data_IF_607889106560
#
_entry.id   IF_607889106560
#
_cell.length_a   1.000
_cell.length_b   1.000
_cell.length_c   1.000
_cell.angle_alpha   90.00
_cell.angle_beta   90.00
_cell.angle_gamma   90.00
#
_symmetry.space_group_name_H-M   'P 1'
#
loop_
_entity.id
_entity.type
_entity.pdbx_description
1 polymer ?
#
# COMPACT_ATOMS: atom_id res chain seq x y z
N UNK A 1 -35.12 -50.15 0.66
CA UNK A 1 -35.76 -48.77 1.42
C UNK A 1 -34.84 -49.20 2.28
N UNK A 2 -34.17 -47.58 3.37
CA UNK A 2 -33.12 -48.14 4.16
C UNK A 2 -33.43 -48.06 5.87
N UNK A 3 -32.27 -48.56 6.07
CA UNK A 3 -32.49 -48.01 7.91
C UNK A 3 -33.17 -48.83 9.01
N UNK A 4 -32.60 -49.89 9.84
CA UNK A 4 -32.66 -50.33 11.18
C UNK A 4 -32.36 -49.00 11.93
N UNK A 5 -32.59 -49.68 13.01
CA UNK A 5 -32.29 -49.32 14.45
C UNK A 5 -32.54 -48.12 15.25
N UNK A 6 -33.56 -47.87 16.48
CA UNK A 6 -33.90 -47.77 17.94
C UNK A 6 -32.22 -48.19 19.02
N UNK A 7 -32.71 -47.53 19.89
CA UNK A 7 -31.48 -46.28 20.66
C UNK A 7 -30.54 -46.92 21.16
N UNK A 8 -29.26 -46.13 21.45
CA UNK A 8 -28.63 -45.29 22.95
C UNK A 8 -28.23 -46.04 23.70
N UNK A 9 -26.81 -46.71 23.40
CA UNK A 9 -26.13 -46.90 24.80
C UNK A 9 -24.95 -45.65 24.76
N UNK A 10 -25.52 -45.24 26.47
CA UNK A 10 -24.88 -44.18 26.81
C UNK A 10 -23.41 -44.84 27.77
N UNK A 11 -22.52 -43.87 27.45
CA UNK A 11 -21.43 -44.07 27.84
C UNK A 11 -20.84 -43.16 28.48
N UNK A 12 -20.76 -42.58 29.38
CA UNK A 12 -20.30 -41.23 30.30
C UNK A 12 -19.18 -40.78 30.34
N UNK A 13 -19.11 -39.36 30.46
CA UNK A 13 -17.41 -39.08 30.59
C UNK A 13 -17.87 -37.48 31.27
N UNK A 14 -17.76 -38.45 32.84
CA UNK A 14 -17.58 -37.08 33.79
C UNK A 14 -16.53 -36.70 33.78
N UNK A 15 -16.15 -35.30 33.72
CA UNK A 15 -15.49 -34.45 34.28
C UNK A 15 -14.28 -33.72 33.22
N UNK A 16 -14.38 -32.71 33.49
CA UNK A 16 -13.52 -31.72 32.33
C UNK A 16 -14.01 -30.41 31.98
N UNK A 17 -14.45 -29.59 32.54
CA UNK A 17 -14.28 -27.91 32.43
C UNK A 17 -13.49 -27.47 31.75
N UNK A 18 -13.98 -27.01 30.03
CA UNK A 18 -13.73 -26.07 29.55
C UNK A 18 -12.36 -25.91 28.99
N UNK A 19 -12.26 -26.16 27.48
CA UNK A 19 -11.25 -25.65 26.71
C UNK A 19 -11.94 -25.25 25.51
N UNK A 20 -12.24 -24.52 25.42
CA UNK A 20 -12.94 -23.87 24.25
C UNK A 20 -11.48 -22.80 23.48
N UNK A 21 -11.14 -23.56 22.22
CA UNK A 21 -10.48 -22.63 21.31
C UNK A 21 -9.24 -22.37 21.62
N UNK A 22 -8.40 -23.08 20.82
CA UNK A 22 -7.18 -22.11 20.72
C UNK A 22 -6.39 -23.00 19.18
N UNK A 23 -6.94 -22.67 18.28
CA UNK A 23 -6.51 -22.98 17.10
C UNK A 23 -5.44 -21.78 16.68
N UNK A 24 -4.27 -21.97 17.21
CA UNK A 24 -2.83 -20.79 16.79
C UNK A 24 -2.51 -20.78 15.56
N UNK A 25 -3.56 -20.63 14.22
CA UNK A 25 -3.33 -20.45 12.80
C UNK A 25 -1.98 -19.36 12.87
N UNK A 26 -1.16 -19.64 12.08
CA UNK A 26 -0.06 -19.36 11.84
C UNK A 26 -0.44 -17.83 11.53
N UNK A 27 -0.26 -16.56 12.24
CA UNK A 27 0.27 -14.90 11.78
C UNK A 27 1.43 -14.84 12.21
N UNK A 28 2.29 -15.37 11.31
CA UNK A 28 3.65 -13.89 11.00
C UNK A 28 3.49 -13.26 10.67
N UNK A 29 3.22 -12.07 11.69
CA UNK A 29 2.79 -10.54 11.56
C UNK A 29 4.14 -10.28 10.54
N UNK A 30 4.49 -9.73 9.58
CA UNK A 30 5.90 -9.09 9.10
C UNK A 30 5.11 -7.20 9.30
N UNK A 31 4.30 -7.04 9.92
CA UNK A 31 4.51 -5.56 10.38
C UNK A 31 5.34 -4.97 11.00
N UNK A 32 6.58 -4.79 10.64
CA UNK A 32 7.56 -3.98 11.35
C UNK A 32 9.09 -4.02 10.33
N UNK A 33 8.88 -4.06 9.46
CA UNK A 33 10.08 -3.54 8.28
C UNK A 33 9.52 -2.34 7.75
N UNK A 34 10.19 -0.93 7.81
CA UNK A 34 9.45 -0.01 7.15
C UNK A 34 9.98 -0.03 5.30
N UNK A 35 9.52 0.53 4.71
CA UNK A 35 10.42 0.74 3.02
C UNK A 35 11.47 1.05 3.75
N UNK A 36 12.44 0.14 3.09
CA UNK A 36 13.75 0.40 2.43
C UNK A 36 14.28 1.68 2.22
N UNK A 37 14.61 2.62 2.78
CA UNK A 37 15.29 3.92 2.42
C UNK A 37 15.65 4.33 1.30
N UNK A 38 16.04 3.24 0.06
CA UNK A 38 17.22 3.28 -0.77
C UNK A 38 16.53 2.94 -2.12
N UNK A 39 16.16 3.06 -2.93
CA UNK A 39 16.41 3.22 -4.18
C UNK A 39 15.72 2.37 -5.31
N UNK A 40 15.01 0.84 -4.79
CA UNK A 40 14.72 -0.04 -5.06
C UNK A 40 13.15 -0.16 -5.31
N UNK A 41 12.43 0.47 -6.39
CA UNK A 41 10.72 0.23 -6.14
C UNK A 41 10.62 -0.79 -5.28
N UNK A 42 9.56 -1.06 -4.38
CA UNK A 42 9.02 -1.66 -3.22
C UNK A 42 7.91 -1.63 -3.30
N UNK A 43 7.20 -2.87 -3.84
CA UNK A 43 5.73 -3.26 -3.81
C UNK A 43 5.11 -3.77 -2.34
N UNK A 44 4.27 -2.85 -2.44
CA UNK A 44 3.70 -3.59 -1.20
C UNK A 44 1.68 -2.84 -1.14
N UNK A 45 1.35 -3.60 -0.32
CA UNK A 45 -0.06 -3.74 -0.70
C UNK A 45 -0.71 -3.03 -0.27
N UNK A 46 -1.58 -2.19 -0.52
CA UNK A 46 -2.72 -1.30 0.40
C UNK A 46 -3.89 -1.35 0.29
N UNK A 47 -5.30 -1.45 1.23
CA UNK A 47 -6.57 -1.34 1.00
C UNK A 47 -6.84 -0.25 1.48
N UNK A 48 -7.55 0.26 0.46
CA UNK A 48 -8.36 1.55 1.03
C UNK A 48 -10.07 1.60 0.03
N UNK A 49 -10.62 2.13 0.98
CA UNK A 49 -12.34 1.89 0.32
C UNK A 49 -12.65 0.90 0.21
N UNK A 50 -12.30 -0.24 0.69
CA UNK A 50 -12.58 -1.72 0.55
C UNK A 50 -11.89 -2.27 -0.81
N UNK A 51 -10.92 -1.45 -1.98
CA UNK A 51 -10.52 -1.67 -2.60
C UNK A 51 -8.80 -2.31 -2.46
N UNK A 52 -8.28 -2.82 -3.05
CA UNK A 52 -7.09 -3.36 -3.01
C UNK A 52 -6.38 -2.95 -4.03
N UNK A 53 -5.10 -2.57 -3.22
CA UNK A 53 -4.06 -1.77 -4.44
C UNK A 53 -2.35 -2.06 -4.58
N UNK A 54 -1.80 -2.12 -5.18
CA UNK A 54 -0.33 -2.83 -5.16
C UNK A 54 0.03 -1.30 -5.51
N UNK A 55 0.83 -0.88 -4.60
CA UNK A 55 1.46 0.51 -4.83
C UNK A 55 3.74 0.15 -4.36
N UNK A 56 3.83 0.90 -5.32
CA UNK A 56 5.52 0.64 -5.81
C UNK A 56 5.70 2.17 -5.38
N UNK A 57 6.66 2.35 -4.46
CA UNK A 57 7.26 3.53 -3.56
C UNK A 57 8.97 2.70 -4.09
N UNK A 58 9.55 3.98 -4.66
CA UNK A 58 10.80 4.61 -5.20
C UNK A 58 11.68 5.59 -5.20
N UNK A 59 12.28 5.98 -4.99
CA UNK A 59 13.30 6.96 -4.52
C UNK A 59 14.39 7.13 -5.76
N UNK A 60 14.21 8.40 -6.74
CA UNK A 60 15.08 8.62 -8.04
C UNK A 60 15.77 9.77 -8.13
N UNK A 61 16.94 10.41 -8.72
CA UNK A 61 17.72 11.11 -8.82
C UNK A 61 16.56 11.85 -10.24
N UNK A 62 16.28 13.18 -10.01
CA UNK A 62 15.17 13.69 -10.97
C UNK A 62 16.05 14.82 -11.53
N UNK A 63 16.40 15.32 -12.13
CA UNK A 63 16.92 16.86 -12.97
C UNK A 63 15.91 17.55 -13.71
N UNK A 64 15.71 18.66 -13.17
CA UNK A 64 14.58 19.62 -13.59
C UNK A 64 14.98 21.01 -14.24
N UNK A 65 14.40 21.64 -14.78
CA UNK A 65 15.06 23.16 -15.69
C UNK A 65 14.22 23.91 -14.59
N UNK A 66 14.98 25.01 -14.06
CA UNK A 66 14.27 26.02 -13.37
C UNK A 66 15.06 27.66 -13.88
N UNK A 67 13.57 27.64 -14.45
CA UNK A 67 13.71 29.16 -15.29
C UNK A 67 14.31 30.37 -14.25
N UNK A 68 15.61 30.71 -14.31
CA UNK A 68 15.87 32.05 -13.65
C UNK A 68 15.16 33.43 -14.20
N UNK A 69 14.22 34.62 -13.36
CA UNK A 69 13.94 35.38 -14.06
C UNK A 69 15.29 36.64 -13.72
N UNK A 70 15.68 36.73 -15.42
CA UNK A 70 16.00 37.71 -16.06
C UNK A 70 17.55 36.95 -16.76
N UNK A 71 18.00 35.51 -16.61
CA UNK A 71 19.31 34.65 -16.21
C UNK A 71 18.65 33.52 -17.50
N UNK A 72 19.60 33.32 -17.73
CA UNK A 72 19.45 31.69 -18.49
C UNK A 72 19.14 30.70 -17.19
N UNK A 73 18.01 30.07 -17.98
CA UNK A 73 17.53 28.60 -17.15
C UNK A 73 18.56 28.01 -16.89
N UNK A 74 18.63 27.27 -16.09
CA UNK A 74 19.39 26.37 -14.95
C UNK A 74 19.35 24.93 -14.45
N UNK A 75 19.94 24.04 -14.99
CA UNK A 75 19.30 22.44 -14.12
C UNK A 75 19.70 21.74 -13.00
N UNK A 76 18.65 22.13 -12.17
CA UNK A 76 19.10 21.39 -10.55
C UNK A 76 19.01 19.72 -10.80
N UNK A 77 19.77 19.20 -9.66
CA UNK A 77 19.15 17.63 -9.61
C UNK A 77 19.28 17.99 -8.19
N UNK A 78 17.99 16.81 -7.62
CA UNK A 78 17.20 16.46 -6.63
C UNK A 78 16.84 14.83 -6.28
N UNK A 79 16.99 14.29 -5.17
CA UNK A 79 16.64 13.38 -4.89
C UNK A 79 14.82 13.20 -5.13
N UNK A 80 13.95 12.39 -5.88
CA UNK A 80 12.67 12.56 -5.71
C UNK A 80 11.85 11.33 -5.05
N UNK A 81 10.93 11.18 -4.75
CA UNK A 81 10.25 10.16 -4.38
C UNK A 81 8.63 10.15 -5.21
N UNK A 82 8.86 8.47 -5.57
CA UNK A 82 8.12 8.40 -6.53
C UNK A 82 6.85 7.18 -5.78
N UNK A 83 5.49 7.45 -6.07
CA UNK A 83 4.42 6.28 -5.51
C UNK A 83 3.63 5.59 -7.05
N UNK A 84 3.59 4.61 -7.33
CA UNK A 84 2.92 3.97 -8.13
C UNK A 84 1.88 3.42 -7.60
N UNK A 85 0.64 3.33 -8.24
CA UNK A 85 -0.59 2.95 -7.32
C UNK A 85 -1.49 2.50 -8.75
N UNK A 86 -1.47 0.84 -8.75
CA UNK A 86 -2.72 0.06 -9.24
C UNK A 86 -3.11 -0.65 -8.93
N UNK A 87 -4.63 -0.98 -9.24
CA UNK A 87 -5.35 -1.81 -8.50
C UNK A 87 -5.02 -3.18 -8.74
N UNK A 88 -5.35 -4.03 -7.33
CA UNK A 88 -4.60 -5.14 -7.04
C UNK A 88 -5.33 -6.30 -8.02
N UNK A 89 -6.62 -5.77 -8.36
CA UNK A 89 -7.63 -6.68 -9.06
C UNK A 89 -7.04 -6.82 -10.44
N UNK A 90 -5.97 -6.06 -11.52
CA UNK A 90 -5.78 -5.60 -12.88
C UNK A 90 -7.08 -4.66 -13.09
N UNK A 91 -7.87 -4.41 -12.51
CA UNK A 91 -8.93 -3.42 -13.08
C UNK A 91 -8.16 -1.57 -13.67
N UNK A 92 -8.81 -1.20 -14.79
CA UNK A 92 -7.61 0.20 -14.77
C UNK A 92 -8.39 1.37 -13.50
N UNK A 93 -7.71 1.95 -12.97
CA UNK A 93 -8.16 3.29 -12.32
C UNK A 93 -8.54 4.15 -13.32
N UNK A 94 -9.54 4.82 -13.12
CA UNK A 94 -10.48 5.85 -13.18
C UNK A 94 -9.08 7.06 -13.38
N UNK A 95 -8.73 7.64 -14.32
CA UNK A 95 -8.21 8.51 -14.92
C UNK A 95 -8.37 10.29 -14.67
N UNK A 96 -9.63 10.40 -14.23
CA UNK A 96 -9.83 11.80 -13.37
C UNK A 96 -10.27 11.82 -12.16
N UNK A 97 -9.72 10.30 -11.66
CA UNK A 97 -9.98 10.86 -9.90
C UNK A 97 -8.55 11.00 -8.76
N UNK A 98 -7.87 12.13 -9.71
CA UNK A 98 -6.59 12.47 -8.96
C UNK A 98 -7.09 12.75 -7.56
N UNK A 99 -7.55 13.68 -6.94
CA UNK A 99 -8.23 13.78 -5.48
C UNK A 99 -8.04 12.05 -4.44
N UNK A 100 -8.94 11.18 -5.39
CA UNK A 100 -8.90 10.03 -4.63
C UNK A 100 -7.35 9.30 -4.73
N UNK A 101 -6.80 9.52 -5.39
CA UNK A 101 -5.17 8.82 -5.82
C UNK A 101 -4.55 9.31 -5.14
N UNK A 102 -4.38 10.65 -4.76
CA UNK A 102 -3.70 11.63 -3.46
C UNK A 102 -4.03 10.77 -2.20
N UNK A 103 -5.79 10.65 -1.64
CA UNK A 103 -5.75 10.08 -0.46
C UNK A 103 -5.29 8.78 -0.56
N UNK A 104 -5.26 7.64 -1.80
CA UNK A 104 -4.42 6.43 -1.32
C UNK A 104 -3.12 6.74 -1.34
N UNK A 105 -2.40 7.37 -1.90
CA UNK A 105 -0.92 8.10 -1.57
C UNK A 105 -0.79 8.22 -0.26
N UNK A 106 -1.76 9.25 0.66
CA UNK A 106 -1.70 9.78 1.80
C UNK A 106 -1.99 8.25 2.64
N UNK A 107 -3.18 7.45 2.43
CA UNK A 107 -3.16 6.44 3.62
C UNK A 107 -1.81 5.40 3.21
N UNK A 108 -1.34 4.94 2.30
CA UNK A 108 -0.11 4.47 1.55
C UNK A 108 1.28 4.86 3.21
N UNK A 109 1.86 6.08 2.99
CA UNK A 109 3.06 7.15 3.97
C UNK A 109 2.05 6.39 5.55
N UNK A 110 0.99 6.89 5.81
CA UNK A 110 0.58 6.69 7.14
C UNK A 110 0.74 5.48 7.56
N UNK A 111 0.20 3.97 6.37
CA UNK A 111 0.33 2.97 7.07
C UNK A 111 2.00 2.33 7.26
N UNK A 112 2.70 2.87 6.32
CA UNK A 112 4.14 2.59 5.90
C UNK A 112 5.19 3.44 7.10
N UNK A 113 4.71 4.71 7.89
CA UNK A 113 5.23 5.26 8.84
C UNK A 113 6.00 6.43 8.03
N UNK A 114 6.04 6.38 6.62
CA UNK A 114 6.49 7.76 5.58
C UNK A 114 6.49 9.13 6.26
N UNK A 115 7.19 9.82 6.01
CA UNK A 115 7.45 11.48 6.77
C UNK A 115 6.58 11.91 6.04
N UNK A 116 5.59 12.95 6.11
CA UNK A 116 5.00 13.42 5.35
C UNK A 116 5.69 14.23 4.31
N UNK A 117 5.35 15.11 3.37
CA UNK A 117 5.54 16.15 2.60
C UNK A 117 5.15 17.37 2.93
N UNK A 118 5.88 18.35 2.78
CA UNK A 118 4.68 19.67 3.74
C UNK A 118 3.36 20.30 2.31
N UNK A 119 3.67 19.36 1.50
CA UNK A 119 2.25 19.89 0.23
C UNK A 119 2.19 18.73 -0.28
N UNK A 120 0.80 18.76 -0.39
CA UNK A 120 0.49 17.42 -1.73
C UNK A 120 1.42 16.94 -3.01
N UNK A 121 1.73 16.31 -2.74
CA UNK A 121 2.97 15.72 -3.97
C UNK A 121 2.05 15.82 -5.84
N UNK A 122 2.96 15.78 -6.47
CA UNK A 122 2.27 15.98 -8.00
C UNK A 122 1.35 14.20 -8.37
N UNK A 123 0.23 14.63 -8.84
CA UNK A 123 -0.01 13.01 -9.36
C UNK A 123 -0.44 13.12 -10.60
N UNK A 124 0.05 12.14 -11.65
CA UNK A 124 0.36 11.93 -12.77
C UNK A 124 -0.60 10.61 -13.41
N UNK A 125 -1.66 10.86 -14.15
CA UNK A 125 -2.33 9.56 -14.84
C UNK A 125 -1.00 8.56 -15.67
N UNK A 126 -1.22 7.45 -15.96
CA UNK A 126 -0.44 7.15 -17.18
C UNK A 126 -1.62 6.07 -17.58
N UNK A 127 -1.85 6.64 -18.56
CA UNK A 127 -2.96 6.14 -19.82
C UNK A 127 -2.09 4.65 -20.08
N UNK A 128 -0.95 4.44 -20.26
CA UNK A 128 -0.70 3.00 -20.90
C UNK A 128 -0.48 1.82 -20.29
N UNK A 129 -0.56 2.46 -18.92
CA UNK A 129 -0.50 1.21 -17.79
C UNK A 129 -1.71 1.61 -16.96
N UNK A 130 -2.66 2.11 -17.56
CA UNK A 130 -3.85 2.78 -16.75
C UNK A 130 -3.64 2.58 -15.27
N UNK A 131 -2.87 3.42 -14.64
CA UNK A 131 -2.21 3.25 -13.49
C UNK A 131 -1.87 5.14 -12.83
N UNK A 132 -1.79 5.05 -11.77
CA UNK A 132 -1.33 6.63 -11.17
C UNK A 132 -0.20 6.69 -10.94
N UNK A 133 0.65 7.75 -10.86
CA UNK A 133 2.09 8.15 -10.15
C UNK A 133 2.04 9.42 -9.26
N UNK A 134 2.07 9.62 -7.93
CA UNK A 134 2.31 10.10 -7.08
C UNK A 134 3.97 10.63 -6.93
N UNK A 135 4.40 11.97 -7.48
CA UNK A 135 5.70 12.46 -7.13
C UNK A 135 5.73 13.21 -5.83
N UNK A 136 6.73 13.12 -4.77
CA UNK A 136 7.20 13.76 -3.67
C UNK A 136 5.82 14.07 -2.56
N UNK A 137 5.43 12.82 -2.10
CA UNK A 137 4.14 12.87 -1.43
C UNK A 137 4.60 12.73 0.09
N UNK A 138 5.58 11.98 0.00
CA UNK A 138 5.99 11.60 1.26
C UNK A 138 7.13 10.43 1.33
N UNK A 139 8.09 10.75 2.11
CA UNK A 139 9.09 9.68 2.13
C UNK A 139 10.90 10.85 2.56
N UNK A 140 11.58 10.52 2.51
CA UNK A 140 13.11 11.23 3.55
C UNK A 140 13.82 12.06 2.51
N UNK A 141 13.17 12.24 1.06
CA UNK A 141 13.83 13.01 0.26
C UNK A 141 13.37 14.55 0.98
N UNK A 142 12.30 14.35 1.90
CA UNK A 142 12.72 16.11 2.28
C UNK A 142 13.12 16.41 4.10
N UNK A 143 13.88 15.54 4.55
CA UNK A 143 14.32 15.12 5.91
C UNK A 143 15.99 15.41 5.54
#
# INVERSE_FOLDING_TARGET
>A
MTALRKPISATGVRGGTGAIGALLALLVIPACTGLPETAAGVERPLTYDGTEYKVSYSMQAVAEKIAVPGGADTTASFDATFIEIARADGQPMDGDDRLGTIAIASAFCDTYGLPRAPVSGEATYYTSTRSWRVRNHCGTAFG
#
